data_IF_279748424526
#
_entry.id   IF_279748424526
#
_cell.length_a   1.000
_cell.length_b   1.000
_cell.length_c   1.000
_cell.angle_alpha   90.00
_cell.angle_beta   90.00
_cell.angle_gamma   90.00
#
_symmetry.space_group_name_H-M   'P 1'
#
loop_
_entity.id
_entity.type
_entity.pdbx_description
1 polymer ?
#
# COMPACT_ATOMS: atom_id res chain seq x y z
N UNK A 1 -35.23 -30.90 23.27
CA UNK A 1 -34.76 -30.41 21.74
C UNK A 1 -33.46 -29.52 21.83
N UNK A 2 -32.26 -29.73 20.77
CA UNK A 2 -31.28 -28.92 20.84
C UNK A 2 -31.87 -27.91 19.98
N UNK A 3 -32.25 -26.80 20.20
CA UNK A 3 -32.57 -25.64 19.02
C UNK A 3 -31.42 -25.02 18.30
N UNK A 4 -31.76 -25.52 16.82
CA UNK A 4 -30.62 -25.75 15.67
C UNK A 4 -30.44 -24.10 15.76
N UNK A 5 -30.09 -23.44 16.03
CA UNK A 5 -29.70 -21.82 16.27
C UNK A 5 -29.17 -21.45 15.01
N UNK A 6 -28.74 -22.33 13.98
CA UNK A 6 -28.54 -21.87 12.68
C UNK A 6 -29.65 -22.29 11.54
N UNK A 7 -30.66 -22.42 12.41
CA UNK A 7 -31.71 -22.39 10.97
C UNK A 7 -31.87 -21.52 10.28
N UNK A 8 -31.31 -21.89 8.93
CA UNK A 8 -31.62 -20.69 7.61
C UNK A 8 -32.86 -20.49 7.52
N UNK A 9 -33.80 -20.72 7.93
CA UNK A 9 -35.04 -20.18 7.29
C UNK A 9 -35.64 -18.49 8.25
N UNK A 10 -35.08 -19.21 9.54
CA UNK A 10 -34.82 -18.17 10.73
C UNK A 10 -34.42 -17.21 10.38
N UNK A 11 -33.32 -17.49 10.03
CA UNK A 11 -31.95 -15.76 9.88
C UNK A 11 -32.70 -15.30 8.57
N UNK A 12 -33.43 -15.93 7.57
CA UNK A 12 -33.36 -15.38 6.36
C UNK A 12 -34.53 -14.63 6.90
N UNK A 13 -36.08 -15.18 7.50
CA UNK A 13 -36.87 -14.14 8.13
C UNK A 13 -36.35 -13.26 8.88
N UNK A 14 -35.15 -13.14 9.63
CA UNK A 14 -34.27 -12.17 10.79
C UNK A 14 -34.01 -10.90 9.60
N UNK A 15 -33.45 -11.50 9.06
CA UNK A 15 -33.03 -10.39 7.79
C UNK A 15 -34.02 -9.55 6.87
N UNK A 16 -34.89 -10.39 6.97
CA UNK A 16 -35.98 -9.57 5.81
C UNK A 16 -37.14 -8.99 7.01
N UNK A 17 -36.78 -9.35 8.38
CA UNK A 17 -37.02 -8.17 9.38
C UNK A 17 -36.52 -6.78 9.68
N UNK A 18 -34.95 -7.03 9.69
CA UNK A 18 -34.17 -6.10 9.83
C UNK A 18 -34.21 -5.22 8.50
N UNK A 19 -34.39 -5.66 7.32
CA UNK A 19 -34.66 -5.11 5.65
C UNK A 19 -36.07 -4.12 5.40
N UNK A 20 -36.83 -4.51 6.66
CA UNK A 20 -37.84 -3.80 6.21
C UNK A 20 -38.43 -2.88 7.44
N UNK A 21 -38.30 -3.28 8.73
CA UNK A 21 -38.20 -2.16 10.03
C UNK A 21 -37.12 -2.76 10.88
N UNK A 22 -36.00 -2.29 11.01
CA UNK A 22 -35.18 -2.83 12.68
C UNK A 22 -36.06 -2.59 14.06
N UNK A 23 -37.21 -1.57 13.96
CA UNK A 23 -37.59 -1.28 15.30
C UNK A 23 -38.55 -2.18 15.33
N UNK A 24 -39.44 -2.89 14.58
CA UNK A 24 -40.45 -4.24 14.97
C UNK A 24 -40.53 -4.74 15.54
N UNK A 25 -41.33 -5.06 16.63
CA UNK A 25 -41.05 -6.31 17.53
C UNK A 25 -41.26 -7.84 17.03
N UNK A 26 -40.73 -8.18 17.21
CA UNK A 26 -40.53 -9.70 16.71
C UNK A 26 -40.36 -10.41 17.83
N UNK A 27 -41.23 -12.05 17.98
CA UNK A 27 -40.52 -12.83 18.70
C UNK A 27 -39.57 -14.06 18.11
N UNK A 28 -38.63 -14.43 18.77
CA UNK A 28 -38.56 -16.13 18.21
C UNK A 28 -37.87 -16.96 19.29
N UNK A 29 -37.78 -18.17 19.32
CA UNK A 29 -37.92 -19.10 20.04
C UNK A 29 -36.66 -19.26 20.85
N UNK A 30 -36.58 -19.11 22.01
CA UNK A 30 -35.14 -19.60 22.62
C UNK A 30 -35.16 -20.43 23.55
N UNK A 31 -33.78 -20.96 24.16
CA UNK A 31 -33.38 -22.31 25.02
C UNK A 31 -34.60 -22.45 26.33
N UNK A 32 -34.39 -21.49 26.93
CA UNK A 32 -35.47 -20.87 28.22
C UNK A 32 -36.79 -20.31 28.03
N UNK A 33 -37.47 -20.17 26.11
CA UNK A 33 -38.63 -19.54 26.30
C UNK A 33 -38.66 -18.45 24.95
N UNK A 34 -39.83 -18.31 24.10
CA UNK A 34 -39.90 -16.69 23.44
C UNK A 34 -39.12 -15.36 24.23
N UNK A 35 -38.92 -14.99 23.19
CA UNK A 35 -37.69 -13.78 23.26
C UNK A 35 -38.18 -12.78 22.11
N UNK A 36 -39.14 -11.87 23.19
CA UNK A 36 -39.46 -10.91 22.26
C UNK A 36 -38.71 -9.56 22.43
N UNK A 37 -38.38 -8.89 20.98
CA UNK A 37 -37.67 -7.20 20.76
C UNK A 37 -37.74 -7.16 19.90
N UNK A 38 -36.85 -6.16 19.63
CA UNK A 38 -36.73 -5.43 18.30
C UNK A 38 -36.09 -6.36 17.24
N UNK A 39 -36.42 -6.41 16.19
CA UNK A 39 -35.43 -7.21 14.78
C UNK A 39 -33.74 -7.01 15.29
N UNK A 40 -33.77 -5.66 15.52
CA UNK A 40 -32.13 -5.11 15.10
C UNK A 40 -31.94 -5.30 16.38
N UNK A 41 -32.52 -5.54 17.72
CA UNK A 41 -31.74 -6.35 18.90
C UNK A 41 -32.22 -7.86 19.15
N UNK A 42 -33.15 -8.59 18.82
CA UNK A 42 -32.78 -10.15 18.08
C UNK A 42 -31.61 -10.40 17.64
N UNK A 43 -31.20 -9.86 15.91
CA UNK A 43 -30.41 -10.15 15.55
C UNK A 43 -28.88 -9.67 16.27
N UNK A 44 -28.79 -8.92 16.89
CA UNK A 44 -27.76 -8.18 18.23
C UNK A 44 -27.29 -9.45 19.30
N UNK A 45 -28.39 -10.12 19.70
CA UNK A 45 -28.56 -10.92 20.56
C UNK A 45 -28.26 -12.43 20.24
N UNK A 46 -28.29 -12.73 18.87
CA UNK A 46 -27.86 -14.19 18.04
C UNK A 46 -26.44 -14.47 18.90
N UNK A 47 -26.91 -15.83 19.64
CA UNK A 47 -26.25 -16.57 20.27
C UNK A 47 -25.43 -16.13 21.05
N UNK A 48 -26.39 -14.94 21.96
CA UNK A 48 -25.97 -14.64 23.33
C UNK A 48 -27.02 -16.35 24.04
N UNK A 49 -26.78 -16.67 25.33
CA UNK A 49 -27.42 -17.65 26.03
C UNK A 49 -29.07 -17.33 25.79
N UNK A 50 -29.92 -16.54 25.97
CA UNK A 50 -30.85 -16.63 25.82
C UNK A 50 -31.44 -16.86 24.04
N UNK A 51 -30.62 -16.91 23.21
CA UNK A 51 -30.52 -16.72 21.73
C UNK A 51 -30.09 -17.80 21.40
N UNK A 52 -29.75 -19.00 22.00
CA UNK A 52 -29.15 -20.24 21.49
C UNK A 52 -27.39 -20.66 21.97
N UNK A 53 -26.83 -19.97 22.40
CA UNK A 53 -25.50 -19.84 23.25
C UNK A 53 -24.32 -19.83 22.22
N UNK A 54 -24.51 -19.19 21.19
CA UNK A 54 -23.33 -19.48 19.96
C UNK A 54 -22.68 -17.72 20.07
N UNK A 55 -21.39 -18.15 19.49
CA UNK A 55 -20.54 -16.71 18.98
C UNK A 55 -20.74 -16.35 18.24
N UNK A 56 -21.27 -14.72 17.66
CA UNK A 56 -21.53 -14.04 16.68
C UNK A 56 -20.58 -12.38 16.57
N UNK A 57 -19.65 -12.22 15.47
CA UNK A 57 -19.09 -11.50 15.60
C UNK A 57 -19.71 -9.89 15.38
N UNK A 58 -20.65 -9.92 14.81
CA UNK A 58 -21.98 -9.06 15.14
C UNK A 58 -23.05 -8.24 15.86
N UNK A 59 -22.87 -9.83 17.27
CA UNK A 59 -23.32 -9.63 18.57
C UNK A 59 -23.11 -8.30 19.35
N UNK A 60 -23.82 -7.85 20.33
CA UNK A 60 -23.74 -6.54 20.91
C UNK A 60 -22.60 -6.69 21.98
N UNK A 61 -22.59 -7.83 22.77
CA UNK A 61 -21.91 -8.18 23.54
C UNK A 61 -20.06 -8.56 23.22
N UNK A 62 -20.36 -9.13 21.41
CA UNK A 62 -18.81 -9.25 21.20
C UNK A 62 -18.37 -8.06 20.69
N UNK A 63 -19.15 -6.95 19.90
CA UNK A 63 -18.96 -5.58 19.85
C UNK A 63 -18.11 -4.70 20.98
N UNK A 64 -18.79 -4.42 21.95
CA UNK A 64 -18.53 -4.42 23.68
C UNK A 64 -17.50 -4.37 23.82
N UNK A 65 -17.34 -5.90 23.27
CA UNK A 65 -15.94 -6.24 24.01
C UNK A 65 -14.59 -6.35 23.20
N UNK A 66 -14.71 -5.92 22.03
CA UNK A 66 -14.43 -5.41 20.66
C UNK A 66 -14.18 -3.65 21.49
N UNK A 67 -14.65 -2.81 21.45
CA UNK A 67 -14.83 -1.47 21.98
C UNK A 67 -13.85 -1.42 22.89
N UNK A 68 -14.69 -2.69 24.70
CA UNK A 68 -13.29 -2.35 25.61
C UNK A 68 -12.21 -2.64 25.34
N UNK A 69 -11.82 -3.51 24.25
CA UNK A 69 -10.45 -3.65 23.97
C UNK A 69 -9.21 -2.67 23.18
N UNK A 70 -10.23 -1.96 22.44
CA UNK A 70 -9.81 -0.30 21.62
C UNK A 70 -9.56 0.28 22.39
N UNK A 71 -10.59 0.42 23.46
CA UNK A 71 -10.30 1.69 24.45
C UNK A 71 -9.36 1.11 24.82
N UNK A 72 -8.99 0.40 25.54
CA UNK A 72 -7.63 -0.19 26.46
C UNK A 72 -6.23 0.12 25.73
N UNK A 73 -6.35 -0.10 24.10
CA UNK A 73 -5.31 0.20 23.22
C UNK A 73 -4.74 1.69 22.85
N UNK A 74 -5.57 2.23 22.97
CA UNK A 74 -5.58 3.81 23.01
C UNK A 74 -5.27 3.98 24.62
N UNK A 75 -5.80 3.79 25.58
CA UNK A 75 -5.59 4.52 26.90
C UNK A 75 -4.05 3.96 26.73
N UNK A 76 -3.66 3.31 26.59
CA UNK A 76 -1.96 3.41 26.56
C UNK A 76 -1.13 3.22 25.51
N UNK A 77 -1.56 4.27 24.26
CA UNK A 77 -1.14 4.68 23.35
C UNK A 77 -0.47 3.82 22.49
N UNK A 78 -1.46 3.12 22.40
CA UNK A 78 -1.35 1.50 21.28
C UNK A 78 -1.73 1.94 19.77
N UNK A 79 -2.90 2.74 19.57
CA UNK A 79 -3.51 3.11 18.56
C UNK A 79 -3.17 4.71 18.13
N UNK A 80 -2.76 5.06 16.78
CA UNK A 80 -2.60 6.44 16.27
C UNK A 80 -2.70 6.39 14.61
N UNK A 81 -3.11 7.72 14.82
CA UNK A 81 -3.10 7.63 13.26
C UNK A 81 -2.05 8.21 12.81
N UNK A 82 -1.61 8.44 11.09
CA UNK A 82 -0.41 8.46 10.88
C UNK A 82 -0.95 8.58 9.03
N UNK A 83 -0.03 9.22 8.09
CA UNK A 83 -0.17 8.38 7.18
C UNK A 83 1.43 7.77 6.57
N UNK A 84 1.05 6.98 5.57
CA UNK A 84 2.02 5.83 5.48
C UNK A 84 2.30 5.51 3.80
N UNK A 85 2.45 4.77 3.16
CA UNK A 85 2.49 4.04 2.23
C UNK A 85 2.15 2.48 2.92
N UNK A 86 0.80 2.32 2.29
CA UNK A 86 0.17 1.38 2.46
C UNK A 86 -0.05 0.67 1.41
N UNK A 87 -0.26 -1.22 1.09
CA UNK A 87 -0.78 -1.92 0.19
C UNK A 87 -2.00 -1.95 0.25
N UNK A 88 -2.47 -1.12 -0.96
CA UNK A 88 -4.00 -0.79 -1.46
C UNK A 88 -4.88 -1.49 -2.20
N UNK A 89 -5.99 -2.02 -2.00
CA UNK A 89 -6.78 -2.43 -3.13
C UNK A 89 -7.32 -1.62 -3.73
N UNK A 90 -7.30 -2.10 -4.98
CA UNK A 90 -7.89 -0.83 -6.14
C UNK A 90 -9.43 -1.05 -6.32
N UNK A 91 -9.82 -2.47 -6.34
CA UNK A 91 -11.11 -2.41 -5.95
C UNK A 91 -12.21 -2.27 -5.08
N UNK A 92 -11.40 -2.68 -3.83
CA UNK A 92 -11.86 -1.94 -2.24
C UNK A 92 -12.35 -1.12 -2.10
N UNK A 93 -10.98 0.07 -2.41
CA UNK A 93 -10.70 1.83 -2.35
C UNK A 93 -10.51 1.27 -0.43
N UNK A 94 -9.59 0.68 -0.38
CA UNK A 94 -9.38 0.49 1.35
C UNK A 94 -7.76 0.05 1.22
N UNK A 95 -6.86 0.38 2.45
CA UNK A 95 -5.87 -0.06 2.57
C UNK A 95 -5.96 -1.52 3.02
N UNK A 96 -5.05 -2.33 3.18
CA UNK A 96 -5.20 -4.14 3.90
C UNK A 96 -4.12 -4.01 4.53
N UNK A 97 -4.10 -5.02 5.04
CA UNK A 97 -3.23 -5.19 6.38
C UNK A 97 -2.14 -6.20 5.43
N UNK A 98 -0.67 -6.55 6.19
CA UNK A 98 0.17 -7.02 5.95
C UNK A 98 -0.39 -8.86 5.46
N UNK A 99 -0.70 -9.03 6.45
CA UNK A 99 -1.50 -10.79 6.83
C UNK A 99 -2.77 -11.06 5.58
N UNK A 100 -3.15 -10.00 5.04
CA UNK A 100 -4.31 -10.05 4.09
C UNK A 100 -3.05 -10.46 2.45
N UNK A 101 -1.90 -9.53 2.23
CA UNK A 101 -1.28 -9.38 1.38
C UNK A 101 -0.25 -10.65 1.09
N UNK A 102 0.27 -11.90 2.10
CA UNK A 102 0.68 -12.40 2.41
C UNK A 102 0.15 -13.54 1.56
N UNK A 103 -1.08 -13.66 1.56
CA UNK A 103 -2.43 -14.82 1.34
C UNK A 103 -2.86 -14.54 -0.49
N UNK A 104 -2.53 -13.35 -0.34
CA UNK A 104 -2.78 -13.10 -2.39
C UNK A 104 -1.74 -13.22 -3.30
N UNK A 105 -0.25 -14.15 -3.02
CA UNK A 105 0.72 -13.50 -3.97
C UNK A 105 0.21 -14.83 -5.21
N UNK A 106 -0.05 -14.37 -6.41
CA UNK A 106 0.58 -14.65 -7.85
C UNK A 106 1.78 -14.31 -8.77
N UNK A 107 2.16 -15.87 -8.99
CA UNK A 107 2.98 -14.90 -10.42
C UNK A 107 2.26 -14.13 -11.24
N UNK A 108 2.88 -13.50 -11.72
CA UNK A 108 2.55 -12.58 -12.83
C UNK A 108 3.98 -11.79 -13.86
N UNK A 109 3.61 -11.74 -15.21
CA UNK A 109 4.53 -10.92 -15.74
C UNK A 109 4.41 -9.57 -15.88
N UNK A 110 5.41 -8.90 -15.26
CA UNK A 110 5.40 -7.69 -15.59
C UNK A 110 6.57 -7.00 -16.64
N UNK A 111 6.59 -5.72 -17.06
CA UNK A 111 7.00 -5.39 -18.07
C UNK A 111 8.97 -4.72 -17.43
N UNK A 112 9.88 -5.41 -17.60
CA UNK A 112 11.27 -4.88 -17.40
C UNK A 112 11.48 -3.75 -18.33
N UNK A 113 11.76 -2.56 -17.66
CA UNK A 113 11.87 -1.62 -18.32
C UNK A 113 13.25 -0.72 -17.80
N UNK A 114 14.52 -0.66 -18.76
CA UNK A 114 15.60 -0.27 -18.35
C UNK A 114 15.30 1.78 -18.85
N UNK A 115 15.33 2.50 -18.20
CA UNK A 115 15.10 4.05 -18.88
C UNK A 115 17.10 4.86 -18.39
N UNK A 116 16.37 5.78 -19.17
CA UNK A 116 17.96 6.97 -18.65
C UNK A 116 17.12 7.98 -18.54
N UNK A 117 18.25 8.97 -17.02
CA UNK A 117 18.09 9.93 -16.58
C UNK A 117 18.93 10.86 -17.35
N UNK A 118 19.31 11.36 -17.95
CA UNK A 118 20.09 12.88 -18.45
C UNK A 118 20.94 13.44 -17.44
N UNK A 119 21.78 13.18 -17.03
CA UNK A 119 22.80 14.37 -16.03
C UNK A 119 23.10 15.83 -16.48
N UNK A 120 22.04 16.60 -15.81
CA UNK A 120 22.81 18.24 -16.22
C UNK A 120 23.90 18.73 -15.88
N UNK A 121 24.97 18.35 -15.04
CA UNK A 121 26.30 18.81 -15.20
C UNK A 121 26.71 18.08 -15.83
N UNK A 122 26.71 16.79 -16.95
CA UNK A 122 27.35 15.93 -17.46
C UNK A 122 26.79 15.83 -18.51
N UNK A 123 26.86 16.48 -19.69
CA UNK A 123 25.80 16.79 -21.08
C UNK A 123 26.46 15.21 -21.45
N UNK A 124 25.95 14.44 -22.00
CA UNK A 124 26.03 13.05 -22.98
C UNK A 124 26.14 11.96 -22.10
N UNK A 125 25.83 11.87 -20.84
CA UNK A 125 25.94 11.17 -19.79
C UNK A 125 24.63 10.97 -19.06
N UNK A 126 24.22 9.85 -18.37
CA UNK A 126 22.81 9.72 -17.51
C UNK A 126 23.48 8.14 -16.88
N UNK A 127 22.43 8.57 -15.58
CA UNK A 127 22.15 6.84 -15.31
C UNK A 127 21.19 6.16 -16.33
N UNK A 128 21.42 4.82 -15.47
CA UNK A 128 20.69 3.66 -15.94
C UNK A 128 19.81 3.15 -15.07
N UNK A 129 18.48 3.18 -14.92
CA UNK A 129 18.06 2.94 -13.90
C UNK A 129 17.26 1.61 -14.46
N UNK A 130 16.43 0.83 -14.10
CA UNK A 130 15.46 -0.48 -14.24
C UNK A 130 14.26 -0.20 -13.23
N UNK A 131 13.29 -0.90 -13.69
CA UNK A 131 11.97 -0.79 -13.31
C UNK A 131 11.03 -1.53 -13.59
N UNK A 132 9.86 -2.32 -12.81
CA UNK A 132 8.82 -3.15 -13.34
C UNK A 132 7.60 -2.25 -13.14
N UNK A 133 8.00 -1.42 -12.95
CA UNK A 133 6.50 -0.45 -12.37
C UNK A 133 6.69 0.89 -13.09
N UNK A 134 6.12 0.92 -14.89
CA UNK A 134 6.63 2.28 -15.56
C UNK A 134 5.80 3.10 -14.93
N UNK A 135 3.81 3.19 -14.67
CA UNK A 135 3.13 3.80 -14.12
C UNK A 135 4.14 4.64 -12.82
N UNK A 136 4.97 4.65 -12.14
CA UNK A 136 5.61 5.34 -10.83
C UNK A 136 6.69 6.48 -11.90
N UNK A 137 6.90 6.17 -13.14
CA UNK A 137 7.62 6.96 -13.23
C UNK A 137 7.24 8.55 -13.46
N UNK A 138 6.23 8.59 -13.78
CA UNK A 138 5.75 10.30 -13.67
C UNK A 138 6.03 10.63 -11.87
N UNK A 139 5.91 10.24 -10.90
CA UNK A 139 6.03 10.55 -9.81
C UNK A 139 7.50 10.17 -9.05
N UNK A 140 8.41 10.12 -9.93
CA UNK A 140 10.31 10.23 -9.88
C UNK A 140 10.27 11.05 -8.95
N UNK A 141 11.13 11.37 -8.03
CA UNK A 141 11.59 12.30 -7.25
C UNK A 141 13.48 12.41 -7.51
N UNK A 142 13.80 11.43 -6.90
CA UNK A 142 15.31 11.12 -6.63
C UNK A 142 15.27 9.85 -7.28
N UNK A 143 16.78 9.25 -7.57
CA UNK A 143 17.57 8.35 -7.93
C UNK A 143 18.45 7.84 -7.12
N UNK A 144 17.91 6.51 -6.17
CA UNK A 144 19.41 6.09 -5.21
C UNK A 144 20.31 5.24 -5.49
N UNK A 145 20.89 5.82 -4.69
CA UNK A 145 22.49 4.47 -5.19
C UNK A 145 22.99 4.10 -3.75
N UNK A 146 23.70 2.63 -3.64
CA UNK A 146 24.04 2.17 -2.36
C UNK A 146 25.58 2.91 -2.56
N UNK A 147 25.58 4.09 -1.58
CA UNK A 147 26.78 4.51 -1.20
C UNK A 147 28.20 3.55 -1.43
N UNK A 148 28.25 2.50 -0.57
CA UNK A 148 29.42 2.07 -0.81
C UNK A 148 29.37 0.99 -1.50
N UNK A 149 28.55 0.89 -3.01
CA UNK A 149 28.60 0.13 -4.21
C UNK A 149 29.23 0.44 -4.97
N UNK A 150 30.21 0.07 -6.00
CA UNK A 150 30.89 0.57 -7.30
C UNK A 150 29.98 0.56 -8.38
N UNK A 151 30.04 1.96 -8.36
CA UNK A 151 29.07 2.33 -10.25
C UNK A 151 30.24 2.61 -11.53
N UNK A 152 29.68 2.05 -12.64
CA UNK A 152 30.97 2.72 -13.63
C UNK A 152 30.22 2.96 -14.56
N UNK A 153 30.86 3.85 -15.02
CA UNK A 153 30.60 5.10 -16.48
C UNK A 153 31.41 4.30 -18.05
N UNK A 154 30.55 3.85 -18.59
CA UNK A 154 30.58 2.78 -19.49
C UNK A 154 29.94 3.65 -20.67
N UNK A 155 31.07 3.25 -22.13
CA UNK A 155 30.45 3.68 -23.28
C UNK A 155 30.18 2.97 -23.98
N UNK A 156 28.52 2.89 -24.94
CA UNK A 156 28.22 2.12 -25.35
C UNK A 156 27.62 2.96 -26.86
N UNK A 157 28.26 2.91 -27.87
CA UNK A 157 27.75 3.41 -29.32
C UNK A 157 28.22 4.83 -28.76
N UNK A 158 27.20 6.29 -29.12
CA UNK A 158 27.68 7.30 -28.95
C UNK A 158 27.51 7.65 -27.68
N UNK A 159 26.83 6.97 -26.62
CA UNK A 159 25.97 7.54 -25.43
C UNK A 159 27.05 6.96 -24.29
N UNK A 160 27.05 7.60 -23.06
CA UNK A 160 27.77 7.34 -22.43
C UNK A 160 26.66 7.09 -20.69
N UNK A 161 26.91 5.93 -20.37
CA UNK A 161 26.30 5.24 -18.96
C UNK A 161 26.77 5.63 -17.53
N UNK A 162 25.93 5.71 -16.66
CA UNK A 162 26.15 5.44 -15.25
C UNK A 162 25.27 4.09 -14.62
N UNK A 163 26.17 3.04 -14.43
CA UNK A 163 25.43 1.99 -13.95
C UNK A 163 26.17 1.32 -12.85
N UNK A 164 25.56 0.44 -12.27
CA UNK A 164 25.56 -0.77 -10.88
C UNK A 164 26.54 -1.73 -11.46
N UNK A 165 28.15 -1.36 -10.95
CA UNK A 165 29.05 -2.39 -11.16
C UNK A 165 28.12 -3.88 -11.51
N UNK A 166 27.42 -4.30 -10.29
CA UNK A 166 27.44 -5.43 -9.98
C UNK A 166 25.94 -5.82 -11.48
N UNK A 167 25.50 -4.83 -11.46
CA UNK A 167 24.23 -5.22 -12.58
C UNK A 167 24.96 -5.00 -13.82
N UNK A 168 25.83 -4.76 -14.69
CA UNK A 168 26.29 -4.51 -15.63
C UNK A 168 25.82 -5.16 -16.86
N UNK A 169 26.09 -6.27 -16.78
CA UNK A 169 26.10 -7.65 -17.67
C UNK A 169 24.10 -7.59 -17.70
N UNK A 170 23.43 -7.54 -17.06
CA UNK A 170 21.93 -7.30 -17.50
C UNK A 170 21.18 -6.10 -17.80
N UNK A 171 21.90 -5.10 -17.77
CA UNK A 171 21.79 -3.72 -17.84
C UNK A 171 22.03 -3.19 -18.84
N UNK A 172 23.40 -3.87 -19.77
CA UNK A 172 23.86 -3.82 -20.87
C UNK A 172 23.43 -4.81 -22.29
N UNK A 173 23.55 -4.43 -23.60
CA UNK A 173 23.30 -5.59 -24.33
C UNK A 173 24.16 -4.92 -25.93
N UNK A 174 25.24 -6.01 -26.05
CA UNK A 174 26.42 -5.84 -27.06
C UNK A 174 27.65 -5.13 -26.19
N UNK A 175 28.31 -4.86 -27.26
CA UNK A 175 29.61 -4.27 -27.32
C UNK A 175 29.56 -2.74 -26.13
N UNK A 176 30.79 -2.63 -25.32
CA UNK A 176 30.91 -1.58 -24.53
C UNK A 176 32.07 -1.06 -23.52
N UNK A 177 32.58 -0.21 -23.38
CA UNK A 177 33.64 -0.27 -22.53
C UNK A 177 33.77 1.08 -21.61
N UNK A 178 34.02 -0.22 -20.61
CA UNK A 178 34.29 0.79 -19.17
C UNK A 178 35.38 1.76 -19.01
N UNK A 179 34.96 3.20 -18.76
CA UNK A 179 35.98 4.17 -18.77
C UNK A 179 36.13 4.57 -17.42
N UNK A 180 35.55 4.28 -16.15
CA UNK A 180 35.54 4.70 -15.37
C UNK A 180 34.86 3.95 -14.04
N UNK A 181 35.49 3.95 -12.69
CA UNK A 181 34.55 3.50 -11.81
C UNK A 181 34.80 4.30 -10.81
N UNK A 182 33.51 4.53 -9.99
CA UNK A 182 33.26 5.64 -8.70
C UNK A 182 32.06 4.35 -7.29
N UNK A 183 32.95 5.17 -6.54
CA UNK A 183 31.71 4.91 -5.32
C UNK A 183 30.61 4.97 -5.26
N UNK A 184 29.56 4.61 -4.97
CA UNK A 184 28.01 5.72 -5.19
C UNK A 184 27.95 6.56 -4.15
N UNK A 185 28.50 6.77 -3.05
CA UNK A 185 28.39 8.29 -3.04
C UNK A 185 29.18 9.60 -3.16
N UNK A 186 30.05 9.07 -4.34
CA UNK A 186 30.71 10.15 -5.18
C UNK A 186 29.40 10.58 -6.26
N UNK A 187 28.23 9.95 -6.04
CA UNK A 187 27.23 10.27 -7.12
C UNK A 187 25.90 11.04 -6.58
N UNK A 188 26.12 10.93 -5.27
CA UNK A 188 25.47 11.62 -4.27
C UNK A 188 25.08 12.92 -4.72
N UNK A 189 23.86 13.53 -4.87
CA UNK A 189 24.16 15.08 -5.20
C UNK A 189 23.97 15.28 -6.75
N UNK A 190 24.25 14.62 -7.53
CA UNK A 190 24.36 14.64 -9.04
C UNK A 190 23.00 15.38 -9.37
N UNK A 191 22.82 16.19 -10.36
CA UNK A 191 21.26 16.24 -10.77
C UNK A 191 21.02 15.95 -12.36
N UNK A 192 19.98 15.85 -12.25
CA UNK A 192 19.12 14.93 -13.60
C UNK A 192 18.16 15.18 -13.91
N UNK A 193 17.64 15.05 -15.78
CA UNK A 193 16.34 15.54 -15.87
C UNK A 193 15.22 14.58 -15.88
N UNK A 194 14.54 14.58 -15.06
CA UNK A 194 13.19 13.48 -15.06
C UNK A 194 12.05 12.90 -16.08
N UNK A 195 11.84 11.92 -15.80
CA UNK A 195 11.36 11.22 -17.29
C UNK A 195 9.94 11.70 -17.96
N UNK A 196 9.13 12.74 -17.02
CA UNK A 196 7.63 13.48 -17.30
C UNK A 196 7.81 14.94 -16.67
N UNK A 197 8.95 15.77 -16.65
CA UNK A 197 9.20 16.89 -16.11
C UNK A 197 8.44 17.45 -17.14
N UNK A 198 7.76 17.44 -18.25
CA UNK A 198 6.80 18.34 -19.27
C UNK A 198 5.56 18.28 -19.05
N UNK A 199 5.06 17.78 -17.73
CA UNK A 199 3.99 17.02 -17.21
C UNK A 199 3.13 18.14 -16.60
N UNK A 200 2.25 18.96 -16.67
CA UNK A 200 1.54 19.90 -15.94
C UNK A 200 1.68 19.47 -14.79
N UNK A 201 1.11 18.15 -13.68
CA UNK A 201 0.74 17.77 -12.91
C UNK A 201 2.00 17.56 -11.98
N UNK A 202 3.24 17.60 -12.72
CA UNK A 202 4.58 17.00 -11.98
C UNK A 202 5.32 18.83 -12.25
N UNK A 203 4.83 19.58 -12.79
CA UNK A 203 5.84 20.85 -12.54
C UNK A 203 4.95 21.58 -11.68
N UNK A 204 3.70 21.07 -11.57
CA UNK A 204 3.01 22.14 -10.33
C UNK A 204 3.34 21.48 -9.27
N UNK A 205 3.40 19.98 -8.69
CA UNK A 205 4.13 19.41 -7.90
C UNK A 205 5.56 19.84 -6.98
N UNK A 206 6.59 20.36 -8.36
CA UNK A 206 7.75 20.87 -8.20
C UNK A 206 8.29 21.79 -7.74
N UNK A 207 7.03 22.81 -8.31
CA UNK A 207 6.75 24.23 -7.80
C UNK A 207 6.48 24.11 -6.11
N UNK A 208 5.72 23.32 -5.89
CA UNK A 208 5.41 23.49 -4.65
C UNK A 208 6.30 23.21 -3.64
N UNK A 209 7.74 21.93 -4.14
CA UNK A 209 8.46 21.32 -3.75
C UNK A 209 9.68 22.38 -3.10
N UNK A 210 10.42 21.88 -2.17
CA UNK A 210 11.70 22.56 -1.66
C UNK A 210 12.88 21.66 -1.46
N UNK A 211 13.69 22.10 -1.68
CA UNK A 211 14.74 21.39 -1.14
C UNK A 211 14.89 21.38 0.44
N UNK A 212 16.06 20.45 1.20
CA UNK A 212 16.42 20.46 2.34
C UNK A 212 16.84 21.67 3.03
N UNK A 213 17.43 23.13 2.56
CA UNK A 213 17.24 23.95 3.16
C UNK A 213 15.78 24.39 2.83
N UNK A 214 15.04 24.45 2.69
CA UNK A 214 13.08 25.28 2.61
C UNK A 214 13.10 25.84 2.17
N UNK A 215 14.03 26.83 0.92
CA UNK A 215 13.92 27.85 0.44
C UNK A 215 13.96 27.68 -0.90
N UNK A 216 15.28 26.72 -1.44
CA UNK A 216 15.53 26.55 -2.93
C UNK A 216 14.64 25.88 -3.55
N UNK A 217 13.72 25.86 -4.74
CA UNK A 217 13.14 25.11 -5.67
C UNK A 217 13.86 23.09 -5.34
N UNK A 218 12.86 22.40 -5.35
CA UNK A 218 13.34 20.99 -5.39
C UNK A 218 13.75 20.24 -7.13
N UNK A 219 15.28 19.82 -6.79
CA UNK A 219 15.70 19.14 -8.43
C UNK A 219 15.99 17.89 -7.87
N UNK A 220 15.33 17.09 -9.18
CA UNK A 220 15.86 15.22 -9.43
C UNK A 220 17.52 15.29 -8.61
N UNK A 221 17.63 14.46 -8.15
CA UNK A 221 19.15 14.31 -7.08
C UNK A 221 19.50 12.91 -7.28
N UNK A 222 20.86 12.82 -7.26
CA UNK A 222 20.90 11.19 -6.45
C UNK A 222 21.23 10.92 -4.88
N UNK A 223 20.30 10.49 -4.59
CA UNK A 223 20.47 10.29 -2.66
C UNK A 223 21.28 8.99 -2.40
N UNK A 224 21.45 8.84 -1.14
CA UNK A 224 22.05 7.76 -0.29
C UNK A 224 21.17 6.52 -0.98
#
# INVERSE_FOLDING_TARGET
MSMDWNDPEMLRDLREALATDPSQRITVQGPDGPVTDSAEMIVGRLGMPDLGGSYFTFSNENNDLIWGFLAECHRRGWLYKGHDSMPWCTRCGTGISQMEMNEGYQDRDDPGLTIKLPLLERPGESLLVWTTTPWTLPANVAAAVGPDLAYVRVRQGDETYWVGKGTLRGALEGPFEVLEERPGRELVGWTYAGPFDELPAVQDAFAQGRAEDGTSPYMHRVVP
#
